data_IF_123400142569
#
_entry.id   IF_123400142569
#
_cell.length_a   1.000
_cell.length_b   1.000
_cell.length_c   1.000
_cell.angle_alpha   90.00
_cell.angle_beta   90.00
_cell.angle_gamma   90.00
#
_symmetry.space_group_name_H-M   'P 1'
#
loop_
_entity.id
_entity.type
_entity.pdbx_description
1 polymer ?
#
# COMPACT_ATOMS: atom_id res chain seq x y z
N UNK A 1 5.75 6.44 -14.15
CA UNK A 1 5.93 5.12 -12.92
C UNK A 1 6.37 3.85 -14.12
N UNK A 2 7.19 3.21 -14.43
CA UNK A 2 7.20 2.18 -15.08
C UNK A 2 6.54 1.06 -14.76
N UNK A 3 5.86 0.39 -15.55
CA UNK A 3 4.74 -0.76 -15.09
C UNK A 3 4.98 -1.82 -15.33
N UNK A 4 5.77 -2.55 -14.58
CA UNK A 4 6.30 -3.97 -14.19
C UNK A 4 5.31 -4.80 -15.67
N UNK A 5 5.77 -4.98 -16.75
CA UNK A 5 5.22 -5.73 -17.47
C UNK A 5 5.90 -7.40 -17.62
N UNK A 6 5.08 -8.18 -16.98
CA UNK A 6 5.55 -9.55 -17.72
C UNK A 6 5.75 -10.25 -18.76
N UNK A 7 6.77 -11.14 -18.94
CA UNK A 7 7.08 -11.64 -19.97
C UNK A 7 5.96 -12.14 -21.20
N UNK A 8 5.12 -13.18 -20.45
CA UNK A 8 4.19 -13.01 -21.09
C UNK A 8 2.58 -12.45 -21.31
N UNK A 9 2.85 -10.85 -21.23
CA UNK A 9 1.72 -10.14 -21.06
C UNK A 9 1.60 -9.73 -22.73
N UNK A 10 0.53 -10.17 -23.15
CA UNK A 10 0.41 -9.61 -24.52
C UNK A 10 -0.03 -8.14 -24.88
N UNK A 11 -0.89 -8.02 -23.61
CA UNK A 11 -0.99 -6.15 -23.84
C UNK A 11 -0.92 -5.98 -22.60
N UNK A 12 -0.01 -5.06 -23.01
CA UNK A 12 0.80 -3.49 -21.86
C UNK A 12 -0.24 -2.38 -21.95
N UNK A 13 0.15 -1.65 -20.47
CA UNK A 13 -0.24 -0.46 -20.70
C UNK A 13 -0.98 0.53 -22.40
N UNK A 14 0.10 0.75 -22.41
CA UNK A 14 0.06 1.26 -24.09
C UNK A 14 -1.07 0.33 -25.08
N UNK A 15 -0.50 -0.82 -25.14
CA UNK A 15 -1.59 -1.36 -26.34
C UNK A 15 -3.13 -1.33 -25.77
N UNK A 16 -3.54 -1.80 -24.56
CA UNK A 16 -4.69 -1.42 -23.97
C UNK A 16 -5.15 -0.02 -24.24
N UNK A 17 -4.14 0.75 -24.23
CA UNK A 17 -4.72 2.40 -25.20
C UNK A 17 -5.46 2.64 -26.05
N UNK A 18 -4.11 1.70 -26.76
CA UNK A 18 -4.28 1.79 -28.26
C UNK A 18 -5.77 1.09 -28.53
N UNK A 19 -5.82 -0.39 -28.41
CA UNK A 19 -7.07 -0.78 -28.54
C UNK A 19 -8.72 -0.08 -27.96
N UNK A 20 -8.25 0.16 -27.33
CA UNK A 20 -9.42 1.08 -26.58
C UNK A 20 -10.00 2.64 -27.57
N UNK A 21 -8.67 2.86 -27.98
CA UNK A 21 -8.77 4.05 -28.92
C UNK A 21 -9.11 3.69 -30.00
N UNK A 22 -8.69 2.76 -30.54
CA UNK A 22 -9.52 2.49 -32.25
C UNK A 22 -11.06 1.61 -32.21
N UNK A 23 -11.18 1.39 -30.87
CA UNK A 23 -12.55 1.28 -30.84
C UNK A 23 -13.55 1.97 -30.40
N UNK A 24 -13.25 3.55 -29.35
CA UNK A 24 -14.09 4.55 -29.01
C UNK A 24 -13.80 5.23 -30.22
N UNK A 25 -12.32 5.77 -30.25
CA UNK A 25 -12.06 7.36 -31.17
C UNK A 25 -12.25 7.00 -32.44
N UNK A 26 -11.64 5.97 -33.24
CA UNK A 26 -11.83 5.66 -34.79
C UNK A 26 -13.29 5.13 -34.85
N UNK A 27 -13.72 4.25 -34.07
CA UNK A 27 -15.01 3.74 -34.14
C UNK A 27 -14.96 2.11 -35.31
N UNK A 28 -13.72 1.57 -34.57
CA UNK A 28 -13.15 0.36 -35.31
C UNK A 28 -14.71 -0.60 -34.50
N UNK A 29 -14.64 -1.60 -35.36
CA UNK A 29 -15.54 -2.77 -35.14
C UNK A 29 -14.75 -3.89 -34.40
N UNK A 30 -15.56 -4.35 -33.04
CA UNK A 30 -14.23 -5.06 -31.82
C UNK A 30 -13.51 -6.22 -32.33
N UNK A 31 -14.27 -7.00 -33.54
CA UNK A 31 -13.64 -7.89 -34.42
C UNK A 31 -12.51 -7.75 -34.81
N UNK A 32 -12.05 -6.35 -35.49
CA UNK A 32 -11.63 -5.90 -35.90
C UNK A 32 -10.19 -5.23 -35.21
N UNK A 33 -10.55 -4.84 -33.87
CA UNK A 33 -9.63 -4.60 -32.96
C UNK A 33 -8.86 -5.58 -32.31
N UNK A 34 -10.09 -6.92 -32.05
CA UNK A 34 -9.11 -7.70 -31.27
C UNK A 34 -8.62 -8.82 -32.12
N UNK A 35 -8.67 -8.69 -33.84
CA UNK A 35 -7.99 -9.56 -34.58
C UNK A 35 -6.43 -8.75 -34.47
N UNK A 36 -6.50 -7.26 -34.91
CA UNK A 36 -5.24 -6.56 -34.51
C UNK A 36 -4.05 -6.74 -33.68
N UNK A 37 -5.03 -7.12 -32.67
CA UNK A 37 -4.18 -7.05 -30.98
C UNK A 37 -4.18 -8.35 -30.67
N UNK A 38 -4.48 -9.50 -31.13
CA UNK A 38 -4.11 -10.39 -30.89
C UNK A 38 -5.16 -11.10 -29.72
N UNK A 39 -6.39 -10.64 -29.21
CA UNK A 39 -6.81 -11.06 -28.22
C UNK A 39 -8.25 -11.25 -28.21
N UNK A 40 -8.57 -12.29 -27.74
CA UNK A 40 -10.17 -12.69 -27.78
C UNK A 40 -11.18 -10.88 -27.93
N UNK A 41 -12.52 -11.04 -28.92
CA UNK A 41 -13.12 -10.12 -28.87
C UNK A 41 -13.83 -9.61 -27.36
N UNK A 42 -13.80 -10.34 -26.10
CA UNK A 42 -14.56 -10.00 -25.18
C UNK A 42 -13.26 -9.45 -24.58
N UNK A 43 -12.19 -9.32 -24.66
CA UNK A 43 -10.90 -9.14 -23.86
C UNK A 43 -10.49 -7.28 -24.55
N UNK A 44 -11.28 -7.33 -25.68
CA UNK A 44 -11.27 -5.98 -26.34
C UNK A 44 -12.11 -4.96 -26.31
N UNK A 45 -13.80 -5.97 -26.08
CA UNK A 45 -15.13 -5.07 -25.23
C UNK A 45 -14.41 -4.63 -24.22
N UNK A 46 -13.99 -5.47 -23.04
CA UNK A 46 -13.48 -5.14 -21.43
C UNK A 46 -12.90 -3.94 -21.65
N UNK A 47 -12.09 -3.94 -22.10
CA UNK A 47 -10.80 -2.62 -22.33
C UNK A 47 -11.50 -1.40 -22.81
N UNK A 48 -11.98 -1.66 -24.21
CA UNK A 48 -12.88 -0.58 -24.36
C UNK A 48 -13.84 0.53 -23.52
N UNK A 49 -15.11 -0.35 -22.82
CA UNK A 49 -16.08 -0.28 -21.44
C UNK A 49 -15.10 0.00 -20.19
N UNK A 50 -13.91 -0.24 -20.36
CA UNK A 50 -13.18 0.71 -19.45
C UNK A 50 -12.43 1.98 -19.33
N UNK A 51 -12.37 1.95 -20.86
CA UNK A 51 -11.51 3.47 -21.23
C UNK A 51 -12.68 4.73 -21.61
N UNK A 52 -14.38 3.45 -21.51
CA UNK A 52 -15.22 4.92 -21.55
C UNK A 52 -15.50 5.53 -20.48
N UNK A 53 -15.63 4.75 -19.23
CA UNK A 53 -15.44 5.02 -17.75
C UNK A 53 -14.16 5.69 -17.41
N UNK A 54 -13.39 5.11 -17.62
CA UNK A 54 -12.10 5.86 -16.76
C UNK A 54 -11.15 6.64 -16.97
N UNK A 55 -11.63 6.27 -19.10
CA UNK A 55 -10.23 7.11 -19.93
C UNK A 55 -9.34 6.70 -19.81
N UNK A 56 -7.82 7.27 -20.15
CA UNK A 56 -6.53 6.66 -19.97
C UNK A 56 -5.93 6.20 -18.68
N UNK A 57 -6.08 7.10 -17.66
CA UNK A 57 -5.81 6.41 -16.59
C UNK A 57 -6.60 5.33 -16.09
N UNK A 58 -7.16 4.78 -16.84
CA UNK A 58 -7.84 3.28 -16.36
C UNK A 58 -7.12 2.30 -17.36
N UNK A 59 -5.91 2.55 -18.05
CA UNK A 59 -5.88 1.53 -18.91
C UNK A 59 -4.56 0.85 -17.82
N UNK A 60 -3.72 1.60 -16.44
CA UNK A 60 -3.05 0.83 -15.83
C UNK A 60 -3.95 -0.13 -15.44
N UNK A 61 -3.05 -1.10 -14.61
CA UNK A 61 -3.19 -2.31 -14.13
C UNK A 61 -3.70 -1.64 -12.25
N UNK A 62 -4.87 -1.98 -12.53
CA UNK A 62 -5.21 -2.06 -10.68
C UNK A 62 -4.28 -2.97 -9.70
N UNK A 63 -4.79 -2.60 -8.88
CA UNK A 63 -4.17 -3.69 -7.72
C UNK A 63 -4.75 -4.10 -7.29
N UNK A 64 -4.34 -5.69 -7.67
CA UNK A 64 -5.22 -6.55 -7.12
C UNK A 64 -5.42 -6.99 -5.23
N UNK A 65 -4.77 -5.75 -4.63
CA UNK A 65 -4.86 -5.71 -3.49
C UNK A 65 -6.67 -5.73 -2.96
N UNK A 66 -6.86 -6.60 -2.13
CA UNK A 66 -8.58 -6.31 -1.65
C UNK A 66 -8.60 -5.25 -1.48
N UNK A 67 -9.70 -4.07 -1.95
CA UNK A 67 -9.92 -2.72 -1.57
C UNK A 67 -10.31 -2.77 0.15
N UNK A 68 -11.21 -4.30 0.21
CA UNK A 68 -12.09 -4.31 1.87
C UNK A 68 -11.65 -5.74 2.34
N UNK A 69 -11.36 -5.94 4.02
CA UNK A 69 -10.69 -7.51 3.69
C UNK A 69 -12.22 -7.39 4.98
N UNK A 70 -12.75 -8.46 5.12
CA UNK A 70 -14.38 -8.35 5.67
C UNK A 70 -14.07 -8.86 7.51
N UNK A 71 -12.86 -9.94 7.40
CA UNK A 71 -12.37 -10.13 8.26
C UNK A 71 -10.96 -9.49 9.26
N UNK A 72 -10.72 -8.27 8.86
CA UNK A 72 -9.98 -7.35 9.85
C UNK A 72 -10.63 -6.94 11.03
N UNK A 73 -9.91 -6.77 11.80
CA UNK A 73 -9.81 -6.45 13.23
C UNK A 73 -10.55 -5.31 13.66
N UNK A 74 -11.45 -5.10 13.90
CA UNK A 74 -12.40 -3.91 14.31
C UNK A 74 -11.31 -2.87 14.88
N UNK A 75 -11.68 -1.28 14.18
CA UNK A 75 -11.10 -0.53 14.20
C UNK A 75 -10.80 -0.06 16.14
N UNK A 76 -12.11 -0.33 17.30
CA UNK A 76 -12.03 -0.32 18.42
C UNK A 76 -10.67 -1.33 19.04
N UNK A 77 -10.56 -2.39 18.44
CA UNK A 77 -9.79 -3.31 18.83
C UNK A 77 -7.80 -2.68 18.41
N UNK A 78 -8.12 -2.67 17.65
CA UNK A 78 -7.13 -1.73 16.69
C UNK A 78 -6.22 -0.74 17.67
N UNK A 79 -7.09 0.13 18.23
CA UNK A 79 -6.98 1.40 18.97
C UNK A 79 -6.69 0.45 20.49
N UNK A 80 -7.21 -0.20 20.87
CA UNK A 80 -6.68 -0.56 22.30
C UNK A 80 -5.38 -1.23 21.92
N UNK A 81 -5.17 -1.89 21.09
CA UNK A 81 -3.69 -2.17 20.68
C UNK A 81 -2.20 -1.27 20.71
N UNK A 82 -2.77 -0.25 19.84
CA UNK A 82 -2.27 0.96 19.90
C UNK A 82 -2.13 1.56 21.05
N UNK A 83 -3.10 1.94 22.18
CA UNK A 83 -3.31 2.83 23.50
C UNK A 83 -1.84 1.93 24.17
N UNK A 84 -2.51 0.38 24.26
CA UNK A 84 -1.31 -0.52 25.02
C UNK A 84 -0.18 -0.23 25.14
N UNK A 85 0.16 0.21 23.61
CA UNK A 85 1.67 0.09 23.28
C UNK A 85 2.07 1.86 23.56
N UNK A 86 1.42 2.37 23.10
CA UNK A 86 1.68 3.89 24.01
C UNK A 86 1.82 3.99 25.28
N UNK A 87 0.96 3.56 26.09
CA UNK A 87 1.16 4.09 27.32
C UNK A 87 1.62 2.82 28.59
N UNK A 88 2.13 1.84 27.66
CA UNK A 88 2.71 0.92 28.64
C UNK A 88 4.11 0.56 28.29
N UNK A 89 4.20 0.60 26.80
CA UNK A 89 5.42 0.38 26.06
C UNK A 89 5.85 -1.04 25.87
N UNK A 90 4.35 -1.85 25.77
CA UNK A 90 4.82 -3.38 26.24
C UNK A 90 4.90 -3.92 24.56
N UNK A 91 5.58 -5.06 24.52
CA UNK A 91 5.78 -6.00 23.29
C UNK A 91 4.75 -6.69 22.46
N UNK A 92 4.54 -6.82 21.46
CA UNK A 92 3.78 -7.81 20.89
C UNK A 92 2.78 -8.99 21.75
N UNK A 93 3.53 -9.60 22.37
CA UNK A 93 3.68 -10.83 22.89
C UNK A 93 2.55 -10.53 24.47
N UNK A 94 2.95 -9.45 24.91
CA UNK A 94 2.57 -8.90 26.50
C UNK A 94 1.04 -8.70 25.94
N UNK A 95 1.00 -7.82 25.03
CA UNK A 95 -0.28 -6.96 24.40
C UNK A 95 -1.45 -8.22 23.97
N UNK A 96 -0.89 -9.39 23.20
CA UNK A 96 -1.39 -10.75 22.91
C UNK A 96 -2.17 -10.99 24.04
N UNK A 97 -1.22 -11.64 25.06
CA UNK A 97 -1.92 -12.46 26.17
C UNK A 97 -3.31 -11.17 26.72
N UNK A 98 -2.65 -9.83 26.64
CA UNK A 98 -3.56 -9.53 27.75
C UNK A 98 -5.43 -8.84 27.04
N UNK A 99 -4.93 -8.81 26.00
CA UNK A 99 -5.96 -8.63 24.66
C UNK A 99 -6.66 -10.02 24.36
N UNK A 100 -6.10 -11.48 24.54
CA UNK A 100 -6.84 -12.67 24.43
C UNK A 100 -6.49 -12.92 22.48
N UNK A 101 -5.73 -12.03 22.38
CA UNK A 101 -4.93 -11.91 20.71
C UNK A 101 -3.97 -12.58 20.15
N UNK A 102 -3.76 -13.07 18.77
CA UNK A 102 -2.55 -13.89 18.73
C UNK A 102 -1.86 -12.94 18.54
N UNK A 103 -0.30 -12.97 18.93
CA UNK A 103 0.55 -12.40 18.77
C UNK A 103 1.19 -11.61 17.16
N UNK A 104 0.58 -12.66 16.34
CA UNK A 104 0.83 -11.91 14.48
C UNK A 104 -0.28 -10.97 14.15
N UNK A 105 -1.19 -11.33 15.21
CA UNK A 105 -2.23 -9.62 14.49
C UNK A 105 -2.31 -9.03 15.12
N UNK A 106 -1.41 -8.80 16.58
CA UNK A 106 -1.37 -7.53 17.18
C UNK A 106 0.04 -6.94 17.00
N UNK A 107 0.97 -7.83 15.79
CA UNK A 107 2.25 -7.33 15.24
C UNK A 107 1.86 -6.71 13.98
N UNK A 108 1.10 -7.08 13.10
CA UNK A 108 0.05 -6.55 12.05
C UNK A 108 -0.52 -5.32 12.03
N UNK A 109 -1.19 -5.17 13.77
CA UNK A 109 -1.83 -4.26 13.77
C UNK A 109 -0.72 -3.08 14.21
N UNK A 110 0.02 -3.19 14.80
CA UNK A 110 1.20 -2.29 14.67
C UNK A 110 2.01 -1.66 13.55
N UNK A 111 2.49 -2.90 12.89
CA UNK A 111 3.00 -2.18 11.53
C UNK A 111 2.69 -1.30 11.12
N UNK A 112 1.03 -1.75 10.89
CA UNK A 112 -0.16 -0.98 9.73
C UNK A 112 -0.24 0.85 10.48
N UNK A 113 -0.15 0.89 11.98
CA UNK A 113 -0.06 2.29 12.19
C UNK A 113 0.92 3.01 12.69
N UNK A 114 2.15 1.85 12.14
CA UNK A 114 3.61 2.81 11.90
C UNK A 114 4.29 2.70 13.13
N UNK A 115 3.95 2.01 14.15
CA UNK A 115 4.67 2.00 15.58
C UNK A 115 5.82 1.27 15.69
N UNK A 116 7.17 1.97 15.98
CA UNK A 116 8.20 1.31 15.94
C UNK A 116 8.81 0.27 16.76
N UNK A 117 9.47 -0.89 16.77
CA UNK A 117 9.77 -1.69 17.54
C UNK A 117 10.34 -0.96 18.69
N UNK A 118 10.05 -1.49 20.42
CA UNK A 118 10.43 -0.70 21.40
C UNK A 118 12.27 -1.20 21.18
N UNK A 119 12.56 -2.30 20.61
CA UNK A 119 14.46 -2.01 20.81
C UNK A 119 14.69 -0.93 19.96
N UNK A 120 14.11 0.13 18.81
CA UNK A 120 14.40 1.24 18.41
C UNK A 120 13.15 2.29 18.97
N UNK A 121 13.17 2.21 20.29
CA UNK A 121 12.13 3.17 20.89
C UNK A 121 12.82 3.15 21.86
N UNK A 122 12.84 4.71 22.65
CA UNK A 122 13.92 5.27 23.70
C UNK A 122 13.43 4.60 24.71
N UNK A 123 13.77 3.94 25.92
CA UNK A 123 13.26 3.19 27.04
C UNK A 123 12.49 4.71 28.16
N UNK A 124 13.18 5.14 27.96
CA UNK A 124 13.23 6.88 28.49
C UNK A 124 11.82 7.49 28.03
N UNK A 125 12.09 8.10 26.63
CA UNK A 125 10.80 8.75 26.41
C UNK A 125 10.03 8.41 25.25
N UNK A 126 9.88 6.75 24.91
CA UNK A 126 9.50 6.12 24.32
C UNK A 126 9.18 6.51 22.96
N UNK A 127 10.07 7.39 22.21
CA UNK A 127 10.59 8.20 21.25
C UNK A 127 11.12 7.14 20.10
N UNK A 128 11.05 6.73 18.63
CA UNK A 128 11.73 6.30 18.24
C UNK A 128 13.33 6.94 17.93
N UNK A 129 13.95 5.67 18.42
CA UNK A 129 15.64 6.04 18.46
C UNK A 129 16.02 6.77 17.28
N UNK A 130 16.04 7.81 16.91
CA UNK A 130 16.86 8.56 15.68
C UNK A 130 18.25 8.00 15.72
N UNK A 131 18.21 7.23 14.73
CA UNK A 131 19.76 6.59 14.96
C UNK A 131 20.67 8.07 14.36
N UNK A 132 21.93 8.25 15.00
CA UNK A 132 22.48 9.21 14.46
C UNK A 132 23.45 8.91 13.63
N UNK A 133 23.77 8.57 12.14
CA UNK A 133 24.23 8.13 11.24
C UNK A 133 25.48 9.27 11.20
N UNK A 134 26.73 8.96 11.92
CA UNK A 134 27.57 10.21 12.03
C UNK A 134 28.35 9.50 10.36
N UNK A 135 28.71 10.62 9.90
CA UNK A 135 29.80 10.20 8.24
C UNK A 135 31.16 10.38 8.98
N UNK A 136 31.16 11.07 10.24
CA UNK A 136 32.75 11.48 10.50
C UNK A 136 32.72 11.34 12.31
N UNK A 137 33.49 10.83 12.81
CA UNK A 137 33.73 10.80 14.05
C UNK A 137 34.11 12.18 14.65
N UNK A 138 33.00 12.89 15.84
CA UNK A 138 33.82 13.92 16.40
C UNK A 138 32.79 15.25 16.38
N UNK A 139 31.62 15.61 16.03
CA UNK A 139 30.96 16.84 16.06
C UNK A 139 29.60 16.83 17.26
N UNK A 140 29.87 17.42 18.73
CA UNK A 140 28.93 17.34 19.51
C UNK A 140 27.71 18.20 18.80
N UNK A 141 26.44 17.58 18.59
CA UNK A 141 25.69 18.35 18.36
C UNK A 141 24.24 18.25 19.64
N UNK A 142 24.00 19.64 20.02
CA UNK A 142 22.79 19.99 20.81
C UNK A 142 21.65 19.81 20.05
N UNK A 143 20.73 18.79 20.04
CA UNK A 143 19.60 18.92 19.02
C UNK A 143 18.76 19.82 20.08
N UNK A 144 18.49 20.98 19.18
CA UNK A 144 17.48 21.90 19.26
C UNK A 144 16.09 21.60 19.70
N UNK A 145 15.52 22.13 20.44
CA UNK A 145 14.03 21.76 20.91
C UNK A 145 13.24 22.05 20.01
N UNK A 146 12.37 21.49 18.75
CA UNK A 146 11.47 21.57 18.01
C UNK A 146 9.92 21.09 19.00
N UNK A 147 8.99 21.47 18.46
CA UNK A 147 8.21 20.94 19.08
C UNK A 147 7.12 20.49 17.84
N UNK A 148 6.60 18.78 18.11
CA UNK A 148 5.56 18.29 17.33
C UNK A 148 4.50 17.75 18.15
N UNK A 149 3.31 18.73 18.01
CA UNK A 149 2.09 18.36 18.60
C UNK A 149 1.65 16.96 17.50
N UNK A 150 1.38 15.97 18.76
CA UNK A 150 0.42 14.76 18.27
C UNK A 150 -0.84 15.54 18.94
N UNK A 151 -1.63 16.20 18.45
CA UNK A 151 -2.69 16.52 18.60
C UNK A 151 -3.40 16.99 17.27
#
# INVERSE_FOLDING_TARGET
>A
MPHIIHANAKLTPTSRLELARCVIDQGWPLRRAAERFQVAVPTAQRWADRYRTLGPAGMADASSRPGHSPRRTPTRRERRVVKLRCTRAWGPARIAGHLGMHASTVHRILTRYTCPRLAHTDRATGRAVRRYEHDRWGASCFPDRVPIRWF
#
